data_IF_821156723907
#
_entry.id   IF_821156723907
#
_cell.length_a   1.000
_cell.length_b   1.000
_cell.length_c   1.000
_cell.angle_alpha   90.00
_cell.angle_beta   90.00
_cell.angle_gamma   90.00
#
_symmetry.space_group_name_H-M   'P 1'
#
loop_
_entity.id
_entity.type
_entity.pdbx_description
1 polymer ?
#
# COMPACT_ATOMS: atom_id res chain seq x y z
N UNK A 1 18.83 23.39 10.03
CA UNK A 1 18.80 22.50 8.62
C UNK A 1 17.55 21.82 8.55
N UNK A 2 16.97 21.68 7.66
CA UNK A 2 15.76 20.47 7.25
C UNK A 2 16.87 19.18 6.87
N UNK A 3 16.64 18.25 7.48
CA UNK A 3 17.63 16.94 7.18
C UNK A 3 16.72 16.33 6.42
N UNK A 4 15.36 16.69 5.75
CA UNK A 4 14.55 15.35 4.94
C UNK A 4 13.76 14.64 5.76
N UNK A 5 13.99 14.42 7.23
CA UNK A 5 13.23 13.44 7.89
C UNK A 5 11.82 14.69 8.58
N UNK A 6 10.89 13.66 9.23
CA UNK A 6 9.66 14.09 9.61
C UNK A 6 8.59 14.93 8.65
N UNK A 7 8.85 14.16 7.62
CA UNK A 7 7.48 14.91 6.51
C UNK A 7 6.20 14.19 6.75
N UNK A 8 5.74 14.34 6.71
CA UNK A 8 4.01 14.17 6.82
C UNK A 8 3.93 12.29 5.68
N UNK A 9 4.35 12.49 4.52
CA UNK A 9 4.18 11.56 3.46
C UNK A 9 5.40 10.00 3.68
N UNK A 10 6.46 10.83 4.59
CA UNK A 10 7.59 9.69 4.51
C UNK A 10 6.65 8.35 5.01
N UNK A 11 6.90 7.12 4.68
CA UNK A 11 6.56 5.73 5.16
C UNK A 11 7.16 5.58 6.50
N UNK A 12 8.52 5.90 6.78
CA UNK A 12 8.74 6.14 8.27
C UNK A 12 9.66 6.74 8.43
N UNK A 13 9.41 6.75 9.74
CA UNK A 13 10.34 7.88 10.81
C UNK A 13 11.83 7.14 11.12
N UNK A 14 12.77 7.65 10.59
CA UNK A 14 14.30 7.20 10.47
C UNK A 14 15.05 7.37 12.37
N UNK A 15 14.23 8.36 12.67
CA UNK A 15 15.49 8.97 13.98
C UNK A 15 14.05 10.00 14.59
N UNK A 16 14.29 9.33 15.77
CA UNK A 16 13.21 10.34 16.92
C UNK A 16 13.57 12.20 16.38
N UNK A 17 12.36 12.91 16.52
CA UNK A 17 12.93 14.16 16.69
C UNK A 17 11.78 14.75 17.51
N UNK A 18 11.67 16.34 17.84
CA UNK A 18 10.80 16.60 18.92
C UNK A 18 9.54 16.75 18.48
N UNK A 19 9.08 16.02 17.37
CA UNK A 19 7.49 16.00 16.96
C UNK A 19 7.40 14.59 16.47
N UNK A 20 7.88 13.68 16.08
CA UNK A 20 8.23 11.99 16.28
C UNK A 20 8.97 11.19 16.22
N UNK A 21 8.59 10.25 16.80
CA UNK A 21 9.14 8.93 17.29
C UNK A 21 9.73 8.20 15.80
N UNK A 22 11.24 7.59 15.68
CA UNK A 22 11.05 6.69 14.94
C UNK A 22 10.06 5.25 15.06
N UNK A 23 10.13 5.11 13.57
CA UNK A 23 8.94 3.96 13.33
C UNK A 23 8.46 3.89 12.34
N UNK A 24 7.24 3.04 11.80
CA UNK A 24 6.72 3.48 10.50
C UNK A 24 5.22 4.39 11.16
N UNK A 25 5.03 4.67 9.65
CA UNK A 25 3.84 5.97 9.70
C UNK A 25 3.22 4.83 8.96
N UNK A 26 1.69 5.98 8.88
CA UNK A 26 0.29 5.27 8.15
C UNK A 26 0.90 4.90 6.69
N UNK A 27 1.77 5.97 5.63
CA UNK A 27 1.45 5.44 4.08
C UNK A 27 2.32 3.99 4.12
N UNK A 28 3.20 3.82 5.27
CA UNK A 28 4.04 2.75 5.25
C UNK A 28 3.02 1.46 4.81
N UNK A 29 1.77 1.49 5.77
CA UNK A 29 0.77 0.35 5.28
C UNK A 29 0.19 0.14 4.34
N UNK A 30 0.26 1.10 2.98
CA UNK A 30 -0.36 1.18 2.44
C UNK A 30 0.57 0.64 1.36
N UNK A 31 1.90 0.69 1.56
CA UNK A 31 2.64 0.00 0.57
C UNK A 31 2.95 -1.43 1.21
N UNK A 32 2.64 -2.02 2.22
CA UNK A 32 2.77 -3.06 2.89
C UNK A 32 1.02 -3.97 2.60
N UNK A 33 0.23 -3.37 2.76
CA UNK A 33 -0.76 -3.88 1.78
C UNK A 33 -1.09 -4.25 0.73
N UNK A 34 -0.39 -3.32 -0.57
CA UNK A 34 -0.04 -3.63 -1.87
C UNK A 34 1.15 -4.86 -1.85
N UNK A 35 2.10 -5.10 -1.29
CA UNK A 35 2.92 -5.78 -1.40
C UNK A 35 2.65 -7.56 -0.99
N UNK A 36 1.54 -7.16 0.10
CA UNK A 36 0.92 -8.70 0.43
C UNK A 36 0.37 -8.80 -0.75
N UNK A 37 -0.84 -8.07 -1.28
CA UNK A 37 -2.03 -8.17 -2.04
C UNK A 37 -0.85 -9.18 -3.56
N UNK A 38 0.39 -8.57 -3.96
CA UNK A 38 1.26 -8.67 -5.02
C UNK A 38 2.03 -10.07 -4.55
N UNK A 39 2.40 -10.77 -3.35
CA UNK A 39 2.99 -11.51 -3.26
C UNK A 39 4.35 -11.41 -3.82
N UNK A 40 5.39 -12.64 -4.05
CA UNK A 40 6.68 -12.96 -4.86
C UNK A 40 6.35 -12.50 -6.32
N UNK A 41 6.81 -11.67 -7.11
CA UNK A 41 6.77 -11.42 -8.77
C UNK A 41 7.81 -12.31 -9.11
N UNK A 42 8.49 -12.87 -8.43
CA UNK A 42 9.28 -13.40 -9.45
C UNK A 42 9.49 -14.91 -9.52
N UNK A 43 8.37 -15.53 -8.90
CA UNK A 43 7.40 -16.97 -8.95
C UNK A 43 6.21 -17.03 -9.74
N UNK A 44 5.66 -15.61 -10.27
CA UNK A 44 4.96 -15.88 -11.14
C UNK A 44 4.42 -15.25 -11.84
N UNK A 45 3.73 -14.72 -12.85
CA UNK A 45 3.20 -13.65 -13.73
C UNK A 45 2.00 -13.29 -13.30
N UNK A 46 1.66 -12.05 -12.69
CA UNK A 46 0.42 -11.46 -12.46
C UNK A 46 0.02 -10.57 -13.26
N UNK A 47 -1.66 -10.60 -12.87
CA UNK A 47 -2.20 -9.07 -13.92
C UNK A 47 -2.85 -8.76 -12.72
N UNK A 48 -3.44 -7.32 -12.48
CA UNK A 48 -4.29 -6.65 -11.84
C UNK A 48 -5.45 -5.78 -12.43
N UNK A 49 -6.35 -6.32 -11.88
CA UNK A 49 -7.59 -5.64 -12.75
C UNK A 49 -8.22 -4.14 -11.79
N UNK A 50 -8.66 -3.16 -11.94
CA UNK A 50 -9.73 -2.57 -11.42
C UNK A 50 -11.05 -3.14 -11.58
N UNK A 51 -11.59 -3.07 -10.56
CA UNK A 51 -13.06 -3.47 -9.77
C UNK A 51 -14.04 -1.92 -10.53
N UNK A 52 -14.66 -2.26 -11.32
CA UNK A 52 -15.91 -1.46 -11.38
C UNK A 52 -16.36 -0.40 -9.93
N UNK A 53 -16.76 0.34 -9.24
CA UNK A 53 -17.31 0.25 -8.26
C UNK A 53 -17.48 2.20 -8.38
N UNK A 54 -19.13 2.53 -8.05
CA UNK A 54 -19.60 3.59 -8.75
C UNK A 54 -19.38 4.54 -7.49
N UNK A 55 -18.91 4.49 -6.40
CA UNK A 55 -18.79 5.07 -5.33
C UNK A 55 -17.27 5.63 -5.11
N UNK A 56 -16.82 6.87 -4.85
CA UNK A 56 -15.91 7.50 -4.71
C UNK A 56 -15.34 7.03 -3.45
N UNK A 57 -15.81 6.65 -2.23
CA UNK A 57 -15.37 6.21 -1.28
C UNK A 57 -14.92 4.67 -1.38
N UNK A 58 -14.90 4.00 -2.21
CA UNK A 58 -14.02 2.51 -1.87
C UNK A 58 -13.34 2.27 -3.84
N UNK A 59 -12.37 1.59 -3.41
CA UNK A 59 -11.56 1.20 -4.37
C UNK A 59 -11.06 -0.34 -4.27
N UNK A 60 -11.11 -0.95 -4.95
CA UNK A 60 -11.65 -2.47 -5.22
C UNK A 60 -10.56 -3.17 -6.25
N UNK A 61 -9.55 -3.95 -6.44
CA UNK A 61 -8.44 -4.47 -7.39
C UNK A 61 -8.84 -5.54 -7.27
N UNK A 62 -8.90 -6.73 -8.34
CA UNK A 62 -8.93 -8.20 -8.47
C UNK A 62 -7.08 -8.73 -9.17
N UNK A 63 -6.55 -9.42 -8.28
CA UNK A 63 -5.36 -9.84 -8.48
C UNK A 63 -5.11 -11.51 -8.90
N UNK A 64 -4.65 -11.79 -10.26
CA UNK A 64 -5.09 -13.19 -11.04
C UNK A 64 -3.36 -13.25 -11.12
N UNK A 65 -3.41 -14.39 -10.95
CA UNK A 65 -1.97 -15.21 -10.97
C UNK A 65 -2.34 -16.49 -12.05
N UNK A 66 -1.67 -16.45 -13.19
CA UNK A 66 -2.01 -17.57 -14.40
C UNK A 66 -3.35 -17.46 -14.76
N UNK A 67 -4.10 -16.68 -15.37
CA UNK A 67 -4.96 -16.02 -15.19
C UNK A 67 -6.51 -16.89 -14.18
N UNK A 68 -6.16 -17.11 -13.05
CA UNK A 68 -7.06 -17.38 -11.98
C UNK A 68 -6.85 -16.39 -10.67
N UNK A 69 -8.11 -15.85 -10.56
CA UNK A 69 -8.30 -14.95 -9.41
C UNK A 69 -7.93 -15.38 -8.34
N UNK A 70 -6.80 -14.87 -7.71
CA UNK A 70 -6.24 -15.37 -6.14
C UNK A 70 -6.60 -14.49 -5.06
N UNK A 71 -6.69 -13.09 -5.08
CA UNK A 71 -6.90 -11.93 -3.75
C UNK A 71 -7.69 -11.12 -4.87
N UNK A 72 -8.00 -10.59 -3.32
CA UNK A 72 -8.83 -8.97 -3.34
C UNK A 72 -8.08 -7.97 -2.65
N UNK A 73 -8.30 -6.97 -3.37
CA UNK A 73 -7.83 -5.67 -2.06
C UNK A 73 -8.53 -4.87 -2.44
N UNK A 74 -8.98 -4.29 -1.49
CA UNK A 74 -10.25 -3.41 -1.21
C UNK A 74 -10.14 -2.01 -0.34
N UNK A 75 -10.57 -1.04 -0.46
CA UNK A 75 -9.53 0.13 0.36
C UNK A 75 -11.18 0.77 0.38
N UNK A 76 -11.42 1.24 1.70
CA UNK A 76 -12.58 1.69 2.27
C UNK A 76 -11.91 3.37 2.67
N UNK A 77 -12.56 4.12 1.91
CA UNK A 77 -12.18 5.60 2.40
C UNK A 77 -13.20 6.87 3.02
N UNK A 78 -14.57 6.10 3.51
CA UNK A 78 -15.81 6.34 3.75
C UNK A 78 -15.12 6.78 5.46
#
# INVERSE_FOLDING_TARGET
>A
MHQGTDYRYQAFQLINTNKTSKGTKAPYYGSIGVAAALRDLTTSSLSVSSIPISSDQEAAYAIFERGNLKRLMVINMH
#
